data_IF_423634357579
#
_entry.id   IF_423634357579
#
_cell.length_a   1.000
_cell.length_b   1.000
_cell.length_c   1.000
_cell.angle_alpha   90.00
_cell.angle_beta   90.00
_cell.angle_gamma   90.00
#
_symmetry.space_group_name_H-M   'P 1'
#
loop_
_entity.id
_entity.type
_entity.pdbx_description
1 polymer ?
#
# COMPACT_ATOMS: atom_id res chain seq x y z
N UNK A 1 -4.82 -3.30 9.52
CA UNK A 1 -4.14 -2.21 10.43
C UNK A 1 -3.51 -0.68 9.83
N UNK A 2 -4.12 -0.64 8.85
CA UNK A 2 -3.45 0.57 7.98
C UNK A 2 -4.77 1.83 7.77
N UNK A 3 -5.78 1.39 7.95
CA UNK A 3 -7.35 2.06 8.04
C UNK A 3 -6.96 3.79 8.81
N UNK A 4 -6.59 3.37 10.06
CA UNK A 4 -6.33 4.30 11.09
C UNK A 4 -5.27 5.15 10.85
N UNK A 5 -3.79 4.33 10.37
CA UNK A 5 -2.66 5.28 9.62
C UNK A 5 -2.95 6.23 8.68
N UNK A 6 -4.06 5.67 7.45
CA UNK A 6 -4.24 6.64 6.22
C UNK A 6 -5.17 7.64 7.04
N UNK A 7 -6.13 7.44 7.57
CA UNK A 7 -7.01 8.55 8.33
C UNK A 7 -5.69 9.93 9.09
N UNK A 8 -4.86 9.39 9.96
CA UNK A 8 -3.56 10.11 10.89
C UNK A 8 -2.84 10.70 9.61
N UNK A 9 -2.39 10.50 8.71
CA UNK A 9 -1.85 11.24 7.66
C UNK A 9 -2.64 11.94 6.64
N UNK A 10 -3.87 11.94 6.70
CA UNK A 10 -4.86 12.54 6.04
C UNK A 10 -5.33 13.66 6.87
N UNK A 11 -5.30 13.38 8.27
CA UNK A 11 -5.85 14.49 9.51
C UNK A 11 -4.26 15.20 9.25
N UNK A 12 -3.29 14.43 9.34
CA UNK A 12 -2.29 15.87 9.73
C UNK A 12 -1.95 16.65 8.51
N UNK A 13 -2.37 16.32 7.17
CA UNK A 13 -2.43 17.42 6.04
C UNK A 13 -3.19 18.26 5.82
N UNK A 14 -4.25 18.14 6.25
CA UNK A 14 -5.49 18.40 6.01
C UNK A 14 -6.36 19.62 7.13
N UNK A 15 -6.00 19.15 8.66
CA UNK A 15 -6.59 19.25 9.74
C UNK A 15 -8.13 18.52 10.04
N UNK A 16 -8.94 19.03 10.96
CA UNK A 16 -10.33 18.63 11.07
C UNK A 16 -11.04 19.63 9.94
N UNK A 17 -11.12 19.79 8.75
CA UNK A 17 -12.23 20.07 7.72
C UNK A 17 -12.97 19.37 7.82
N UNK A 18 -14.42 20.21 7.25
CA UNK A 18 -15.59 19.30 6.77
C UNK A 18 -15.07 18.20 5.36
N UNK A 19 -13.90 18.62 4.68
CA UNK A 19 -13.64 17.99 3.84
C UNK A 19 -12.67 16.68 3.73
N UNK A 20 -12.29 16.40 5.03
CA UNK A 20 -10.85 15.23 5.88
C UNK A 20 -11.94 14.22 5.25
N UNK A 21 -12.94 13.55 5.62
CA UNK A 21 -13.72 12.23 5.36
C UNK A 21 -13.66 11.94 3.84
N UNK A 22 -14.08 13.02 3.05
CA UNK A 22 -14.34 12.87 1.37
C UNK A 22 -12.21 12.70 0.94
N UNK A 23 -11.82 13.73 1.46
CA UNK A 23 -10.10 13.58 0.58
C UNK A 23 -9.83 12.20 1.30
N UNK A 24 -10.04 11.68 2.45
CA UNK A 24 -9.53 10.26 2.42
C UNK A 24 -10.14 8.99 2.23
N UNK A 25 -11.54 8.76 2.05
CA UNK A 25 -12.09 8.16 1.21
C UNK A 25 -11.82 7.87 -0.47
N UNK A 26 -11.46 8.90 -0.93
CA UNK A 26 -10.80 9.27 -2.11
C UNK A 26 -9.68 8.63 -2.27
N UNK A 27 -8.88 8.94 -1.46
CA UNK A 27 -7.42 8.62 -1.02
C UNK A 27 -7.54 7.28 -1.23
N UNK A 28 -8.26 6.52 -0.12
CA UNK A 28 -8.24 4.73 0.14
C UNK A 28 -8.96 4.78 -0.99
N UNK A 29 -9.67 5.20 -2.01
CA UNK A 29 -9.80 4.19 -3.20
C UNK A 29 -9.20 4.22 -4.12
N UNK A 30 -8.34 5.11 -4.21
CA UNK A 30 -7.28 5.46 -5.44
C UNK A 30 -6.06 4.78 -5.27
N UNK A 31 -6.20 3.88 -3.63
CA UNK A 31 -5.17 3.42 -2.86
C UNK A 31 -5.09 1.85 -3.68
N UNK A 32 -6.44 1.56 -3.86
CA UNK A 32 -6.68 -0.02 -4.08
C UNK A 32 -6.14 -0.48 -5.35
N UNK A 33 -6.50 0.30 -6.54
CA UNK A 33 -5.54 0.52 -8.29
C UNK A 33 -4.19 0.51 -8.24
N UNK A 34 -3.28 1.66 -7.64
CA UNK A 34 -2.17 1.47 -6.99
C UNK A 34 -1.45 -0.60 -6.59
N UNK A 35 -2.40 -0.60 -5.33
CA UNK A 35 -1.62 -1.35 -4.73
C UNK A 35 -2.15 -3.44 -5.43
N UNK A 36 -3.27 -2.90 -6.65
CA UNK A 36 -3.41 -4.37 -7.02
C UNK A 36 -2.39 -4.36 -8.28
N UNK A 37 -2.24 -3.28 -8.99
CA UNK A 37 -1.26 -3.08 -10.27
C UNK A 37 0.10 -3.84 -9.63
N UNK A 38 0.70 -2.82 -8.46
CA UNK A 38 1.60 -3.45 -7.43
C UNK A 38 1.52 -5.08 -7.66
N UNK A 39 0.51 -5.36 -7.00
CA UNK A 39 0.29 -6.83 -6.20
C UNK A 39 0.63 -7.57 -7.73
N UNK A 40 -0.06 -7.21 -8.83
CA UNK A 40 0.58 -8.36 -10.01
C UNK A 40 1.55 -8.02 -10.75
N UNK A 41 1.99 -6.94 -10.67
CA UNK A 41 3.34 -6.91 -11.50
C UNK A 41 4.80 -6.54 -10.60
N UNK A 42 4.58 -6.82 -9.14
CA UNK A 42 5.92 -7.33 -8.10
C UNK A 42 5.93 -8.25 -7.76
N UNK A 43 4.43 -8.96 -7.57
CA UNK A 43 4.29 -10.30 -6.78
C UNK A 43 5.03 -11.47 -7.68
N UNK A 44 5.39 -11.47 -9.08
CA UNK A 44 5.87 -12.70 -9.92
C UNK A 44 7.58 -12.42 -9.36
N UNK A 45 8.02 -11.28 -9.83
CA UNK A 45 9.58 -10.97 -9.60
C UNK A 45 10.13 -11.58 -7.91
N UNK A 46 9.65 -10.91 -6.88
CA UNK A 46 9.40 -11.30 -5.64
C UNK A 46 10.03 -13.08 -5.65
N UNK A 47 8.83 -13.14 -5.81
CA UNK A 47 8.44 -14.95 -5.95
C UNK A 47 9.85 -15.14 -6.57
N UNK A 48 10.42 -15.43 -7.48
CA UNK A 48 11.90 -15.62 -8.11
C UNK A 48 13.03 -15.71 -7.50
N UNK A 49 12.83 -14.09 -6.75
CA UNK A 49 13.83 -13.71 -6.28
C UNK A 49 14.57 -14.55 -5.04
N UNK A 50 12.86 -14.87 -4.24
CA UNK A 50 12.52 -15.50 -2.60
C UNK A 50 13.17 -16.87 -2.87
N UNK A 51 12.62 -17.69 -4.23
CA UNK A 51 13.02 -18.79 -4.43
C UNK A 51 14.44 -19.10 -4.48
N UNK A 52 15.64 -18.39 -5.57
CA UNK A 52 16.58 -17.83 -6.25
C UNK A 52 17.50 -17.69 -4.41
N UNK A 53 17.12 -16.82 -3.26
CA UNK A 53 18.15 -16.84 -2.78
C UNK A 53 18.18 -17.69 -1.30
N UNK A 54 16.66 -18.86 -1.38
CA UNK A 54 16.70 -19.62 -0.48
C UNK A 54 17.31 -21.04 -1.15
N UNK A 55 17.36 -20.90 -2.01
CA UNK A 55 18.18 -22.00 -2.68
C UNK A 55 19.63 -21.84 -3.03
N UNK A 56 20.56 -20.69 -2.84
CA UNK A 56 21.61 -20.44 -2.37
C UNK A 56 21.99 -20.38 -1.44
N UNK A 57 20.94 -20.41 -0.24
CA UNK A 57 21.46 -19.92 1.15
C UNK A 57 21.41 -21.77 1.55
N UNK A 58 21.66 -22.59 0.89
CA UNK A 58 21.67 -24.30 1.28
C UNK A 58 22.54 -25.24 0.68
N UNK A 59 23.35 -23.98 0.19
CA UNK A 59 24.63 -25.08 -0.63
C UNK A 59 25.74 -24.12 0.29
#
# INVERSE_FOLDING_TARGET
MSFLLSAWVTYVNLGFSETFLHSWLIAFINAWPAAFVVAFTVAPPIRCVVITFFNRGLK
#
